data_IF_047385140867
#
_entry.id   IF_047385140867
#
_cell.length_a   1.000
_cell.length_b   1.000
_cell.length_c   1.000
_cell.angle_alpha   90.00
_cell.angle_beta   90.00
_cell.angle_gamma   90.00
#
_symmetry.space_group_name_H-M   'P 1'
#
loop_
_entity.id
_entity.type
_entity.pdbx_description
1 polymer ?
#
# COMPACT_ATOMS: atom_id res chain seq x y z
N UNK A 1 -11.11 2.13 -19.67
CA UNK A 1 -10.35 3.37 -20.27
C UNK A 1 -9.10 2.49 -19.97
N UNK A 2 -8.21 3.39 -21.40
CA UNK A 2 -7.06 2.60 -21.28
C UNK A 2 -5.87 2.87 -20.17
N UNK A 3 -4.83 2.19 -20.17
CA UNK A 3 -4.18 2.17 -19.11
C UNK A 3 -2.73 2.58 -19.46
N UNK A 4 -1.65 3.16 -18.95
CA UNK A 4 -0.50 3.42 -19.49
C UNK A 4 0.61 3.17 -18.15
N UNK A 5 2.05 2.64 -18.23
CA UNK A 5 3.11 2.46 -17.25
C UNK A 5 4.01 3.30 -17.60
N UNK A 6 4.35 4.47 -16.95
CA UNK A 6 6.07 4.99 -16.96
C UNK A 6 6.80 4.29 -17.74
N UNK A 7 7.49 4.68 -18.89
CA UNK A 7 8.81 4.10 -19.64
C UNK A 7 8.26 2.67 -20.72
N UNK A 8 7.01 2.51 -20.84
CA UNK A 8 6.50 1.82 -22.31
C UNK A 8 5.36 3.15 -22.73
N UNK A 9 5.57 2.87 -24.60
CA UNK A 9 4.52 4.03 -25.01
C UNK A 9 3.76 3.66 -25.79
N UNK A 10 3.55 2.27 -25.35
CA UNK A 10 2.08 1.63 -25.49
C UNK A 10 0.76 1.46 -24.41
N UNK A 11 0.04 1.20 -24.73
CA UNK A 11 -1.58 1.52 -23.53
C UNK A 11 -1.28 -0.43 -23.46
N UNK A 12 -1.34 -0.20 -21.86
CA UNK A 12 -0.88 -1.66 -21.52
C UNK A 12 -2.32 -2.22 -21.59
N UNK A 13 -2.41 -4.11 -21.84
CA UNK A 13 -3.49 -4.89 -21.81
C UNK A 13 -4.46 -4.28 -20.08
N UNK A 14 -5.57 -4.37 -20.84
CA UNK A 14 -6.49 -4.43 -19.57
C UNK A 14 -6.40 -4.66 -18.48
N UNK A 15 -5.87 -4.69 -17.27
CA UNK A 15 -6.52 -4.82 -15.89
C UNK A 15 -7.01 -5.53 -15.61
N UNK A 16 -6.95 -7.02 -15.31
CA UNK A 16 -8.38 -7.49 -15.00
C UNK A 16 -8.09 -8.58 -13.54
N UNK A 17 -7.95 -7.74 -12.00
CA UNK A 17 -7.89 -8.05 -10.62
C UNK A 17 -9.19 -9.18 -10.56
N UNK A 18 -8.45 -10.39 -10.44
CA UNK A 18 -8.87 -11.84 -9.61
C UNK A 18 -9.29 -11.23 -8.59
N UNK A 19 -9.46 -9.96 -8.47
CA UNK A 19 -10.34 -9.91 -6.51
C UNK A 19 -11.80 -9.52 -6.01
N UNK A 20 -12.81 -10.39 -7.02
CA UNK A 20 -14.05 -10.25 -7.26
C UNK A 20 -14.69 -9.46 -6.19
N UNK A 21 -14.51 -10.43 -5.07
CA UNK A 21 -15.19 -9.86 -3.42
C UNK A 21 -14.45 -8.50 -3.13
N UNK A 22 -13.65 -8.07 -3.13
CA UNK A 22 -13.26 -6.90 -2.56
C UNK A 22 -13.11 -5.43 -3.39
N UNK A 23 -12.85 -5.87 -4.69
CA UNK A 23 -12.26 -4.58 -6.01
C UNK A 23 -12.22 -5.12 -7.15
N UNK A 24 -12.71 -6.32 -7.65
CA UNK A 24 -12.60 -7.02 -9.32
C UNK A 24 -13.53 -6.88 -10.01
N UNK A 25 -14.70 -5.86 -9.72
CA UNK A 25 -15.68 -5.39 -10.61
C UNK A 25 -15.56 -4.35 -11.46
N UNK A 26 -15.74 -4.36 -12.54
CA UNK A 26 -15.64 -3.03 -13.92
C UNK A 26 -17.36 -2.52 -14.02
N UNK A 27 -17.27 -1.23 -14.16
CA UNK A 27 -18.14 -0.86 -14.27
C UNK A 27 -18.57 0.73 -14.83
N UNK A 28 -19.38 1.42 -15.09
CA UNK A 28 -19.39 2.99 -16.05
C UNK A 28 -19.42 3.79 -14.26
N UNK A 29 -19.30 5.08 -14.48
CA UNK A 29 -19.84 6.32 -13.64
C UNK A 29 -21.17 5.92 -13.37
N UNK A 30 -21.82 5.28 -14.45
CA UNK A 30 -23.29 5.74 -15.01
C UNK A 30 -24.20 4.67 -14.35
N UNK A 31 -23.33 3.76 -14.00
CA UNK A 31 -23.90 2.68 -13.52
C UNK A 31 -23.20 2.10 -11.79
N UNK A 32 -22.29 2.77 -11.96
CA UNK A 32 -21.90 3.03 -10.01
C UNK A 32 -22.50 3.84 -9.45
N UNK A 33 -23.36 5.19 -9.93
CA UNK A 33 -24.29 5.86 -9.27
C UNK A 33 -25.89 5.15 -9.35
N UNK A 34 -26.01 4.52 -10.31
CA UNK A 34 -27.60 3.98 -10.08
C UNK A 34 -27.29 2.82 -8.93
N UNK A 35 -26.49 2.36 -9.19
CA UNK A 35 -25.69 1.08 -7.67
C UNK A 35 -26.36 1.87 -6.48
N UNK A 36 -25.80 3.28 -6.47
CA UNK A 36 -25.76 4.10 -5.28
C UNK A 36 -27.11 4.55 -4.59
N UNK A 37 -28.06 4.40 -5.66
CA UNK A 37 -29.58 4.34 -4.83
C UNK A 37 -30.03 2.96 -4.26
N UNK A 38 -29.56 1.88 -4.94
CA UNK A 38 -29.30 0.38 -3.41
C UNK A 38 -28.81 1.28 -2.44
N UNK A 39 -27.73 1.43 -2.04
CA UNK A 39 -26.79 1.10 -0.76
C UNK A 39 -27.48 2.78 0.22
N UNK A 40 -28.31 3.76 -0.56
CA UNK A 40 -29.25 4.98 0.36
C UNK A 40 -30.61 4.34 0.51
N UNK A 41 -31.26 3.12 0.15
CA UNK A 41 -32.07 2.42 -0.17
C UNK A 41 -33.37 2.80 -0.64
N UNK A 42 -33.31 3.52 -1.58
CA UNK A 42 -34.19 3.86 -2.56
C UNK A 42 -34.90 2.62 -3.22
N UNK A 43 -33.72 1.24 -3.24
CA UNK A 43 -34.31 0.12 -3.93
C UNK A 43 -34.82 -0.92 -3.44
N UNK A 44 -35.61 -0.98 -2.64
CA UNK A 44 -35.89 -1.98 -1.39
C UNK A 44 -36.31 -3.17 -1.53
N UNK A 45 -36.78 -3.71 -3.06
CA UNK A 45 -36.68 -4.78 -3.75
C UNK A 45 -35.59 -5.38 -3.65
N UNK A 46 -34.26 -4.79 -4.03
CA UNK A 46 -33.07 -5.36 -3.51
C UNK A 46 -32.22 -5.68 -2.19
N UNK A 47 -32.27 -4.18 -1.65
CA UNK A 47 -31.65 -3.95 -0.44
C UNK A 47 -32.30 -3.69 0.67
N UNK A 48 -33.11 -4.24 1.72
CA UNK A 48 -34.38 -4.02 2.88
C UNK A 48 -33.77 -2.32 3.37
N UNK A 49 -34.46 -1.69 3.72
CA UNK A 49 -34.52 -0.50 4.16
C UNK A 49 -33.18 -0.09 5.53
N UNK A 50 -34.26 -1.49 6.56
CA UNK A 50 -33.34 -1.91 7.20
C UNK A 50 -31.42 -2.27 6.92
N UNK A 51 -31.15 -2.77 5.96
CA UNK A 51 -30.07 -2.88 5.39
C UNK A 51 -29.32 -1.69 5.27
N UNK A 52 -29.99 -1.04 4.48
CA UNK A 52 -29.62 0.50 4.18
C UNK A 52 -29.52 1.06 5.01
N UNK A 53 -30.16 0.94 6.12
CA UNK A 53 -29.53 2.13 7.13
C UNK A 53 -28.39 1.49 8.34
N UNK A 54 -28.40 0.87 8.23
CA UNK A 54 -27.44 -0.50 9.16
C UNK A 54 -25.74 -0.05 8.34
N UNK A 55 -26.11 -0.25 6.93
CA UNK A 55 -24.69 0.21 6.34
C UNK A 55 -24.12 1.65 6.74
N UNK A 56 -25.02 2.59 6.62
CA UNK A 56 -24.83 4.00 7.02
C UNK A 56 -24.32 4.27 8.83
N UNK A 57 -24.79 3.07 9.62
CA UNK A 57 -24.14 3.59 10.60
C UNK A 57 -22.54 4.14 11.06
N UNK A 58 -22.44 4.59 12.25
CA UNK A 58 -21.20 4.67 12.83
C UNK A 58 -20.41 3.44 12.80
N UNK A 59 -20.20 2.12 12.67
CA UNK A 59 -19.84 1.00 12.69
C UNK A 59 -18.20 1.48 13.21
N UNK A 60 -17.46 2.54 12.91
CA UNK A 60 -16.33 2.55 13.19
C UNK A 60 -16.37 3.00 15.13
N UNK A 61 -17.11 3.52 15.49
CA UNK A 61 -17.29 3.78 17.29
C UNK A 61 -17.48 2.43 18.04
N UNK A 62 -17.75 1.75 17.38
CA UNK A 62 -17.90 0.01 18.21
C UNK A 62 -16.35 -0.15 18.44
N UNK A 63 -15.58 -0.15 17.79
CA UNK A 63 -14.26 -0.36 17.89
C UNK A 63 -13.26 0.56 18.51
N UNK A 64 -11.64 -0.16 18.21
CA UNK A 64 -10.85 1.02 18.24
C UNK A 64 -10.83 2.09 17.29
N UNK A 65 -10.61 3.55 17.90
CA UNK A 65 -11.08 4.41 16.59
C UNK A 65 -10.16 5.59 17.09
N UNK A 66 -9.56 6.80 16.53
CA UNK A 66 -9.71 8.15 16.95
C UNK A 66 -10.70 9.19 17.45
N UNK A 67 -10.73 9.76 17.99
CA UNK A 67 -11.79 10.39 18.71
C UNK A 67 -11.78 11.68 17.57
N UNK A 68 -11.21 12.68 16.83
CA UNK A 68 -11.72 12.95 16.02
C UNK A 68 -12.25 13.07 14.88
N UNK A 69 -13.79 13.35 14.91
CA UNK A 69 -14.86 13.49 14.21
C UNK A 69 -14.87 13.89 12.75
N UNK A 70 -14.15 15.37 12.35
CA UNK A 70 -13.56 15.68 10.92
C UNK A 70 -12.68 14.75 10.44
N UNK A 71 -12.84 14.07 9.69
CA UNK A 71 -12.14 13.15 9.00
C UNK A 71 -12.36 11.97 7.75
N UNK A 72 -11.49 11.68 6.91
CA UNK A 72 -11.53 11.31 5.74
C UNK A 72 -12.38 9.94 5.63
N UNK A 73 -11.61 9.28 6.81
CA UNK A 73 -12.27 7.79 6.84
C UNK A 73 -13.36 7.70 8.37
N UNK A 74 -14.24 7.24 8.11
CA UNK A 74 -15.03 6.72 9.00
C UNK A 74 -15.70 5.92 8.81
N UNK A 75 -15.85 4.42 9.02
CA UNK A 75 -16.39 3.69 8.21
C UNK A 75 -18.06 3.40 8.84
N UNK A 76 -18.60 2.43 7.29
CA UNK A 76 -20.01 1.73 8.10
C UNK A 76 -19.47 0.52 7.36
N UNK A 77 -21.04 -0.18 7.18
CA UNK A 77 -20.64 -1.23 7.16
C UNK A 77 -20.35 -1.65 5.16
N UNK A 78 -19.33 -1.25 4.50
CA UNK A 78 -18.93 -1.67 2.96
C UNK A 78 -19.34 0.24 2.71
N UNK A 79 -18.44 1.46 3.67
CA UNK A 79 -18.44 2.55 3.17
C UNK A 79 -17.35 2.86 4.14
N UNK A 80 -16.38 3.40 3.31
CA UNK A 80 -15.08 4.00 3.95
C UNK A 80 -15.81 5.09 4.75
N UNK A 81 -16.40 5.87 4.63
CA UNK A 81 -17.17 7.41 5.04
C UNK A 81 -18.88 6.94 5.76
N UNK A 82 -19.12 7.21 6.65
CA UNK A 82 -20.44 7.61 6.51
C UNK A 82 -20.63 9.36 6.74
N UNK A 83 -19.87 9.89 7.63
CA UNK A 83 -19.79 11.32 7.42
C UNK A 83 -18.39 11.73 6.84
N UNK A 84 -18.20 11.73 5.34
CA UNK A 84 -17.03 11.91 4.68
C UNK A 84 -16.72 13.89 5.21
N UNK A 85 -15.31 14.66 5.60
CA UNK A 85 -15.20 15.25 5.48
C UNK A 85 -14.99 15.88 3.60
N UNK A 86 -15.18 17.13 3.79
CA UNK A 86 -15.59 18.52 4.85
C UNK A 86 -17.15 18.46 4.68
N UNK A 87 -18.21 17.58 4.22
CA UNK A 87 -19.48 17.68 3.99
C UNK A 87 -20.13 17.89 5.75
N UNK A 88 -19.71 17.39 6.61
CA UNK A 88 -19.87 17.11 8.02
C UNK A 88 -19.75 18.71 8.32
N UNK A 89 -18.91 19.59 8.02
CA UNK A 89 -18.83 20.84 8.23
C UNK A 89 -19.92 21.96 7.63
N UNK A 90 -20.59 21.51 6.98
CA UNK A 90 -21.90 22.20 6.44
C UNK A 90 -23.40 21.59 7.34
N UNK A 91 -23.07 20.69 8.01
CA UNK A 91 -24.09 19.52 8.72
C UNK A 91 -24.64 18.57 7.94
N UNK A 92 -23.83 18.48 6.28
CA UNK A 92 -24.40 17.39 5.58
C UNK A 92 -23.43 15.84 5.80
N UNK A 93 -24.68 15.23 5.80
CA UNK A 93 -24.36 13.69 5.97
C UNK A 93 -24.14 13.30 4.63
N UNK A 94 -22.55 12.36 4.28
CA UNK A 94 -22.22 11.93 3.22
C UNK A 94 -21.47 10.85 3.10
N UNK A 95 -21.94 10.10 2.67
CA UNK A 95 -21.57 8.31 2.86
C UNK A 95 -20.35 8.41 1.33
N UNK A 96 -19.03 7.75 1.66
CA UNK A 96 -18.06 7.75 0.73
C UNK A 96 -17.38 6.05 0.46
N UNK A 97 -17.54 5.97 -0.43
CA UNK A 97 -16.51 4.46 -0.74
C UNK A 97 -15.33 4.86 -2.00
N UNK A 98 -14.19 4.38 -1.48
CA UNK A 98 -13.16 4.69 -2.28
C UNK A 98 -12.81 3.40 -3.26
N UNK A 99 -12.20 3.37 -4.33
CA UNK A 99 -11.40 1.99 -4.99
C UNK A 99 -10.28 2.03 -6.07
N UNK A 100 -9.29 1.49 -4.95
CA UNK A 100 -8.19 1.48 -5.79
C UNK A 100 -7.73 0.15 -5.76
N UNK A 101 -7.63 -0.16 -7.64
CA UNK A 101 -6.57 -0.73 -8.12
C UNK A 101 -5.18 -0.36 -8.54
N UNK A 102 -4.41 -1.27 -9.28
CA UNK A 102 -2.65 -1.01 -9.46
C UNK A 102 -3.43 0.61 -10.75
N UNK A 103 -4.14 0.16 -11.69
CA UNK A 103 -3.91 1.46 -12.51
C UNK A 103 -5.70 2.08 -12.65
N UNK A 104 -6.25 1.19 -12.20
CA UNK A 104 -8.18 2.08 -12.34
C UNK A 104 -8.63 2.42 -10.31
N UNK A 105 -8.94 4.05 -10.43
CA UNK A 105 -9.25 4.86 -8.74
C UNK A 105 -10.56 4.89 -9.48
N UNK A 106 -11.08 4.82 -8.41
CA UNK A 106 -12.86 5.52 -8.13
C UNK A 106 -13.06 5.96 -6.66
N UNK A 107 -14.35 6.65 -6.99
CA UNK A 107 -14.99 7.20 -5.71
C UNK A 107 -16.33 7.57 -6.08
N UNK A 108 -17.11 7.04 -5.04
CA UNK A 108 -18.46 7.28 -4.58
C UNK A 108 -19.40 8.06 -3.97
N UNK A 109 -19.18 9.44 -4.28
CA UNK A 109 -19.97 9.98 -2.56
C UNK A 109 -21.17 10.23 -3.15
N UNK A 110 -22.18 10.35 -2.16
CA UNK A 110 -23.50 10.23 -2.11
C UNK A 110 -23.66 10.72 -0.17
N UNK A 111 -25.23 11.71 -1.09
CA UNK A 111 -25.64 12.69 -0.10
C UNK A 111 -27.24 11.94 0.37
N UNK A 112 -27.21 11.15 1.49
CA UNK A 112 -28.95 10.68 1.18
C UNK A 112 -30.14 11.44 1.04
N UNK A 113 -29.80 11.91 2.54
CA UNK A 113 -30.52 13.25 2.83
C UNK A 113 -31.15 14.33 1.68
N UNK A 114 -30.51 14.04 0.44
CA UNK A 114 -30.38 14.97 -1.00
C UNK A 114 -30.87 14.59 -2.17
N UNK A 115 -30.85 13.09 -2.09
CA UNK A 115 -30.84 12.54 -3.23
C UNK A 115 -29.62 12.74 -4.37
N UNK A 116 -28.78 12.99 -3.93
CA UNK A 116 -27.52 13.28 -4.98
C UNK A 116 -26.59 11.88 -4.61
N UNK A 117 -25.93 11.74 -5.83
CA UNK A 117 -24.73 11.11 -5.57
C UNK A 117 -24.06 11.02 -7.29
N UNK A 118 -22.82 10.98 -6.61
CA UNK A 118 -21.55 11.33 -7.60
C UNK A 118 -20.30 10.36 -7.61
N UNK A 119 -20.21 9.71 -8.86
CA UNK A 119 -19.08 8.97 -9.29
C UNK A 119 -18.26 9.19 -10.19
N UNK A 120 -16.51 9.03 -9.88
CA UNK A 120 -15.87 9.66 -10.72
C UNK A 120 -14.98 8.53 -10.79
N UNK A 121 -14.31 7.99 -11.96
CA UNK A 121 -13.34 6.55 -12.25
C UNK A 121 -12.61 7.20 -13.06
N UNK A 122 -11.18 6.88 -12.99
CA UNK A 122 -10.23 6.87 -13.85
C UNK A 122 -9.33 6.07 -13.79
N UNK A 123 -8.42 6.20 -14.87
CA UNK A 123 -7.42 5.31 -15.42
C UNK A 123 -6.00 5.93 -15.19
N UNK A 124 -5.40 5.53 -14.47
CA UNK A 124 -4.52 6.20 -13.83
C UNK A 124 -5.02 7.65 -12.51
N UNK A 125 -3.28 8.14 -12.17
CA UNK A 125 -3.60 9.15 -11.15
C UNK A 125 -3.88 8.17 -9.56
N UNK A 126 -4.46 8.33 -8.70
CA UNK A 126 -4.95 7.72 -7.74
C UNK A 126 -6.61 7.87 -7.21
N UNK A 127 -6.88 7.19 -6.29
CA UNK A 127 -8.33 7.41 -5.47
C UNK A 127 -8.06 8.64 -4.49
N UNK A 128 -7.85 8.81 -3.97
CA UNK A 128 -7.26 10.47 -3.53
C UNK A 128 -7.70 11.27 -4.25
N UNK A 129 -7.06 11.72 -5.87
CA UNK A 129 -7.56 12.47 -6.86
C UNK A 129 -9.08 12.34 -6.45
N UNK A 130 -9.49 11.40 -7.03
CA UNK A 130 -10.96 10.82 -7.72
C UNK A 130 -11.92 11.26 -6.78
N UNK A 131 -11.71 11.10 -5.02
CA UNK A 131 -11.96 11.66 -4.36
C UNK A 131 -12.02 12.64 -3.63
N UNK A 132 -11.23 13.56 -3.38
CA UNK A 132 -11.06 15.01 -3.92
C UNK A 132 -11.91 16.09 -4.74
N UNK A 133 -11.61 15.45 -6.20
CA UNK A 133 -12.45 15.92 -7.48
C UNK A 133 -13.89 15.53 -7.24
N UNK A 134 -14.62 14.52 -7.11
CA UNK A 134 -15.94 14.37 -6.22
C UNK A 134 -16.08 15.13 -5.45
N UNK A 135 -15.96 15.17 -4.20
CA UNK A 135 -15.75 16.38 -3.43
C UNK A 135 -16.51 17.62 -4.16
N UNK A 136 -15.45 18.44 -4.36
CA UNK A 136 -15.43 19.76 -4.83
C UNK A 136 -16.61 19.81 -6.08
N UNK A 137 -16.67 18.78 -6.82
CA UNK A 137 -17.78 18.67 -7.89
C UNK A 137 -18.96 19.04 -6.85
N UNK A 138 -19.24 18.33 -5.69
CA UNK A 138 -20.57 17.69 -5.00
C UNK A 138 -20.57 19.26 -4.21
N UNK A 139 -19.67 19.92 -3.63
CA UNK A 139 -19.72 20.83 -2.91
C UNK A 139 -20.27 22.03 -3.87
N UNK A 140 -19.63 22.78 -5.17
CA UNK A 140 -20.05 23.34 -5.89
C UNK A 140 -21.66 22.84 -6.53
N UNK A 141 -21.78 21.62 -6.42
CA UNK A 141 -23.21 21.73 -6.92
C UNK A 141 -24.32 21.48 -5.90
N UNK A 142 -23.66 21.50 -5.14
CA UNK A 142 -24.81 21.68 -3.47
C UNK A 142 -25.08 23.28 -3.45
N UNK A 143 -24.01 24.20 -3.45
CA UNK A 143 -23.83 25.61 -3.91
C UNK A 143 -24.93 26.34 -4.40
N UNK A 144 -24.61 25.23 -5.90
CA UNK A 144 -25.87 25.91 -6.74
C UNK A 144 -26.91 25.87 -7.07
N UNK A 145 -27.33 24.38 -5.61
CA UNK A 145 -28.73 24.52 -5.61
C UNK A 145 -29.12 24.65 -4.36
N UNK A 146 -28.24 26.00 -3.55
CA UNK A 146 -28.51 26.69 -2.38
C UNK A 146 -29.17 25.88 -1.17
N UNK A 147 -28.17 24.42 -1.47
CA UNK A 147 -28.19 23.39 -0.13
C UNK A 147 -27.28 24.00 0.56
N UNK A 148 -26.14 24.59 0.09
CA UNK A 148 -25.01 25.37 1.43
C UNK A 148 -25.07 26.72 0.77
N UNK A 149 -24.74 27.48 1.63
CA UNK A 149 -24.82 29.15 0.86
C UNK A 149 -23.44 29.56 0.69
N UNK A 150 -22.54 29.10 1.33
CA UNK A 150 -21.00 29.46 0.00
C UNK A 150 -19.89 27.97 0.71
N UNK A 151 -19.13 27.87 -0.24
CA UNK A 151 -18.20 27.16 0.32
C UNK A 151 -16.87 27.67 1.08
N UNK A 152 -16.85 26.91 1.92
CA UNK A 152 -15.94 27.24 3.27
C UNK A 152 -14.61 27.29 3.08
N UNK A 153 -13.30 28.18 3.16
CA UNK A 153 -12.38 28.33 2.97
C UNK A 153 -11.38 26.76 3.04
N UNK A 154 -10.30 27.03 2.83
CA UNK A 154 -9.58 25.57 3.37
C UNK A 154 -8.83 26.31 4.49
N UNK A 155 -8.43 25.15 5.32
CA UNK A 155 -8.21 25.51 6.72
C UNK A 155 -6.67 26.37 6.13
N UNK A 156 -6.16 26.95 7.12
CA UNK A 156 -5.01 28.06 6.99
C UNK A 156 -4.43 27.60 8.55
N UNK A 157 -3.74 27.30 8.68
CA UNK A 157 -2.15 26.91 10.19
C UNK A 157 -1.34 28.11 9.92
N UNK A 158 -0.57 28.14 11.20
CA UNK A 158 0.26 29.05 11.46
C UNK A 158 1.77 28.37 12.03
N UNK A 159 2.87 28.90 11.87
CA UNK A 159 4.06 28.11 12.63
C UNK A 159 4.04 27.49 13.94
N UNK A 160 3.99 26.69 14.06
CA UNK A 160 4.10 26.02 16.01
C UNK A 160 4.95 27.36 16.92
N UNK A 161 4.56 27.70 18.14
CA UNK A 161 5.39 27.99 19.37
C UNK A 161 5.83 27.03 19.75
N UNK A 162 6.97 26.69 20.30
CA UNK A 162 7.59 25.38 21.08
C UNK A 162 6.98 26.24 22.59
N UNK A 163 6.38 25.25 23.45
CA UNK A 163 6.51 25.54 24.58
C UNK A 163 7.19 24.83 25.78
N UNK A 164 7.24 24.66 26.78
CA UNK A 164 7.94 23.69 28.06
C UNK A 164 7.16 22.42 28.26
N UNK A 165 7.84 21.44 27.73
CA UNK A 165 6.93 20.15 27.42
C UNK A 165 6.71 19.13 29.34
N UNK A 166 5.62 19.00 29.72
CA UNK A 166 5.94 17.49 30.93
C UNK A 166 6.97 16.30 30.80
N UNK A 167 7.14 16.09 31.74
CA UNK A 167 8.11 15.27 31.83
C UNK A 167 7.63 13.85 31.71
N UNK A 168 6.33 13.91 31.88
CA UNK A 168 5.73 12.38 31.70
C UNK A 168 5.51 12.23 30.21
N UNK A 169 5.42 12.97 29.22
CA UNK A 169 5.34 12.92 28.01
C UNK A 169 6.84 11.72 27.38
N UNK A 170 7.89 12.22 28.40
CA UNK A 170 9.25 11.52 28.16
C UNK A 170 9.08 9.69 28.11
N UNK A 171 7.86 9.10 28.86
CA UNK A 171 7.35 7.91 28.74
C UNK A 171 6.71 7.57 27.46
N UNK A 172 6.62 7.91 26.78
CA UNK A 172 6.26 7.80 24.93
C UNK A 172 7.38 7.73 24.02
N UNK A 173 8.64 8.11 24.84
CA UNK A 173 9.56 7.38 24.00
C UNK A 173 10.01 5.70 23.87
N UNK A 174 10.28 5.13 23.02
CA UNK A 174 10.81 3.64 22.84
C UNK A 174 10.92 3.14 21.49
N UNK A 175 10.07 2.00 21.36
CA UNK A 175 10.23 1.29 20.06
C UNK A 175 9.00 1.19 19.76
N UNK A 176 8.39 1.70 18.69
CA UNK A 176 7.15 1.47 17.61
C UNK A 176 7.17 0.79 16.52
N UNK A 177 6.08 0.38 15.55
CA UNK A 177 5.92 -0.05 14.58
C UNK A 177 4.80 0.13 13.72
N UNK A 178 5.00 -0.59 12.66
CA UNK A 178 3.70 -0.66 11.43
C UNK A 178 4.06 -1.67 10.58
N UNK A 179 2.99 -2.49 9.92
CA UNK A 179 3.08 -3.50 8.91
C UNK A 179 4.78 -2.93 8.44
N UNK A 180 5.33 -4.10 8.13
CA UNK A 180 7.04 -3.84 7.38
C UNK A 180 7.75 -3.10 7.66
N UNK A 181 8.20 -2.31 8.77
CA UNK A 181 8.90 -2.04 9.56
C UNK A 181 8.71 -1.46 10.81
N UNK A 182 10.05 -1.32 11.87
CA UNK A 182 10.43 -0.55 13.10
C UNK A 182 10.90 0.68 13.01
N UNK A 183 10.42 1.41 14.41
CA UNK A 183 11.04 2.83 14.18
C UNK A 183 11.09 3.76 15.67
N UNK A 184 12.40 3.65 16.51
CA UNK A 184 13.33 4.07 17.16
C UNK A 184 12.26 5.70 17.51
N UNK A 185 11.09 5.72 18.30
CA UNK A 185 10.97 6.88 18.61
C UNK A 185 11.88 7.23 19.92
N UNK A 186 12.50 9.17 19.94
CA UNK A 186 13.04 9.44 21.29
C UNK A 186 12.15 10.60 21.28
N UNK A 187 11.54 11.09 22.40
CA UNK A 187 11.25 12.38 22.85
C UNK A 187 12.14 13.20 23.47
N UNK A 188 13.13 14.28 22.61
CA UNK A 188 13.80 14.70 23.65
C UNK A 188 13.70 16.48 23.53
N UNK A 189 14.12 17.33 24.41
CA UNK A 189 13.78 18.66 24.85
C UNK A 189 13.12 19.30 24.16
N UNK A 190 11.29 18.61 23.80
CA UNK A 190 10.01 18.87 23.43
C UNK A 190 9.92 18.77 21.78
N UNK A 191 10.93 17.72 21.15
CA UNK A 191 11.32 17.78 20.07
C UNK A 191 10.86 15.97 19.85
N UNK A 192 10.62 16.02 18.42
CA UNK A 192 10.42 14.56 17.75
C UNK A 192 10.93 14.23 16.68
N UNK A 193 11.70 13.67 16.54
CA UNK A 193 12.58 13.17 14.90
C UNK A 193 11.69 12.08 14.39
N UNK A 194 10.73 12.42 13.26
CA UNK A 194 9.89 11.44 12.93
C UNK A 194 10.61 10.79 11.38
N UNK A 195 10.61 9.94 10.91
CA UNK A 195 10.93 9.17 9.55
C UNK A 195 9.73 9.83 8.50
N UNK A 196 9.19 9.27 7.62
CA UNK A 196 8.17 9.65 6.46
C UNK A 196 6.98 8.94 7.39
N UNK A 197 5.46 9.89 7.36
CA UNK A 197 4.10 9.08 7.99
C UNK A 197 3.19 9.55 6.66
N UNK A 198 2.10 9.18 7.20
CA UNK A 198 0.91 8.60 6.12
C UNK A 198 1.49 8.32 4.44
N UNK A 199 1.85 7.64 4.69
CA UNK A 199 2.34 5.84 3.71
C UNK A 199 3.01 7.17 2.47
N UNK A 200 4.34 8.02 2.96
CA UNK A 200 5.56 8.44 2.11
C UNK A 200 4.93 9.70 1.84
N UNK A 201 3.23 10.12 1.73
CA UNK A 201 2.90 11.16 1.90
C UNK A 201 3.69 13.03 2.37
N UNK A 202 4.39 12.55 3.69
CA UNK A 202 4.73 13.05 4.41
C UNK A 202 6.55 13.06 4.40
N UNK A 203 7.69 13.93 4.10
CA UNK A 203 8.85 13.32 4.62
C UNK A 203 9.31 13.44 5.66
N UNK A 204 10.50 12.79 6.19
CA UNK A 204 11.08 12.30 7.60
C UNK A 204 11.42 14.38 7.34
N UNK A 205 10.67 14.68 8.99
CA UNK A 205 10.84 15.93 9.38
C UNK A 205 10.56 16.12 11.13
N UNK A 206 10.90 17.25 11.50
CA UNK A 206 10.76 17.52 12.97
C UNK A 206 9.65 17.74 13.69
N UNK A 207 9.09 17.65 14.75
CA UNK A 207 7.86 18.29 15.50
C UNK A 207 8.71 18.55 16.87
N UNK A 208 7.93 19.93 17.04
CA UNK A 208 7.73 20.58 18.11
C UNK A 208 6.71 20.74 19.14
N UNK A 209 6.85 20.25 20.58
CA UNK A 209 6.06 20.02 21.63
C UNK A 209 5.08 21.80 21.68
N UNK A 210 3.89 22.02 21.64
CA UNK A 210 2.82 23.11 21.09
C UNK A 210 1.95 23.07 22.77
N UNK A 211 1.64 21.95 23.28
CA UNK A 211 1.05 21.78 24.77
C UNK A 211 -0.06 21.34 24.36
N UNK A 212 -0.96 20.48 25.31
CA UNK A 212 -1.72 19.47 25.13
C UNK A 212 -1.43 17.66 24.77
N UNK A 213 -0.37 17.81 25.13
CA UNK A 213 0.24 16.76 24.80
C UNK A 213 0.30 16.72 22.84
N UNK A 214 0.67 17.38 22.47
CA UNK A 214 0.51 17.74 21.13
C UNK A 214 1.83 18.27 20.21
N UNK A 215 2.30 17.28 18.98
CA UNK A 215 3.63 18.26 18.49
C UNK A 215 3.41 18.44 17.53
N UNK A 216 3.85 19.65 16.93
CA UNK A 216 3.30 20.35 15.56
C UNK A 216 4.86 20.35 14.59
N UNK A 217 4.09 20.05 13.29
CA UNK A 217 5.58 20.26 12.06
C UNK A 217 5.87 21.66 11.88
N UNK A 218 6.62 22.25 11.54
CA UNK A 218 7.46 24.06 11.49
C UNK A 218 5.86 24.66 10.49
N UNK A 219 5.14 24.18 9.60
CA UNK A 219 4.31 24.06 9.49
C UNK A 219 2.58 24.67 10.20
N UNK A 220 2.86 23.91 10.84
CA UNK A 220 1.69 23.78 12.05
C UNK A 220 0.39 23.14 11.13
N UNK A 221 0.76 22.20 10.43
CA UNK A 221 -0.17 21.65 10.06
C UNK A 221 -0.33 20.23 9.93
N UNK A 222 0.40 19.74 10.47
CA UNK A 222 0.79 18.09 10.58
C UNK A 222 0.84 18.42 12.37
N UNK A 223 -0.60 17.13 12.72
CA UNK A 223 -0.20 17.47 14.66
C UNK A 223 0.29 15.86 15.01
N UNK A 224 0.62 15.57 15.72
CA UNK A 224 1.10 14.27 16.46
C UNK A 224 0.83 14.34 17.83
N UNK A 225 0.07 12.82 18.67
CA UNK A 225 -0.32 12.83 19.79
C UNK A 225 0.08 11.49 20.03
N UNK A 226 -0.23 10.94 21.52
CA UNK A 226 -0.40 9.57 21.75
C UNK A 226 -0.76 9.58 22.52
N UNK A 227 -1.96 8.24 21.49
CA UNK A 227 -3.18 7.69 22.81
C UNK A 227 -3.05 6.05 23.21
N UNK A 228 -4.17 6.11 24.15
CA UNK A 228 -4.09 4.49 24.72
C UNK A 228 -5.75 4.39 25.05
N UNK A 229 -6.14 4.03 23.39
CA UNK A 229 -7.14 3.38 23.86
C UNK A 229 -7.69 1.88 24.69
N UNK A 230 -8.81 1.28 24.41
CA UNK A 230 -9.19 0.55 25.52
C UNK A 230 -8.82 -0.98 25.32
N UNK A 231 -8.08 -0.67 24.38
CA UNK A 231 -7.22 -2.15 24.46
C UNK A 231 -6.01 -2.60 24.83
N UNK A 232 -5.29 -1.07 25.37
CA UNK A 232 -4.40 -1.39 26.36
C UNK A 232 -3.16 -0.89 25.63
N UNK A 233 -3.24 -0.69 23.69
CA UNK A 233 -1.77 -0.43 23.10
C UNK A 233 -1.61 1.00 23.47
N UNK A 234 -0.60 1.46 23.14
CA UNK A 234 -0.20 2.90 22.57
C UNK A 234 0.18 3.35 21.19
N UNK A 235 -0.37 4.22 20.99
CA UNK A 235 -0.61 4.65 19.34
C UNK A 235 0.16 5.99 19.13
N UNK A 236 0.83 6.42 18.08
CA UNK A 236 1.26 7.50 17.40
C UNK A 236 0.14 7.81 16.24
N UNK A 237 -0.69 9.10 16.89
CA UNK A 237 -1.65 9.33 16.25
C UNK A 237 -1.13 10.29 15.53
N UNK A 238 -1.77 10.46 14.14
CA UNK A 238 -1.34 11.76 13.26
C UNK A 238 -2.64 12.05 12.44
N UNK A 239 -2.69 13.81 12.89
CA UNK A 239 -3.73 14.43 12.31
C UNK A 239 -3.27 15.27 11.36
N UNK A 240 -3.16 14.88 9.92
CA UNK A 240 -2.92 15.93 8.63
C UNK A 240 -3.83 16.74 8.18
N UNK A 241 -3.73 17.83 7.55
CA UNK A 241 -4.13 18.27 6.51
C UNK A 241 -3.14 18.27 5.62
N UNK A 242 -3.18 17.89 4.33
CA UNK A 242 -2.39 17.93 2.79
C UNK A 242 -3.37 18.49 1.84
N UNK A 243 -2.55 19.62 1.39
CA UNK A 243 -3.19 20.47 -0.07
C UNK A 243 -2.33 19.49 -1.01
N UNK A 244 -3.13 19.22 -2.19
CA UNK A 244 -3.18 18.94 -3.04
C UNK A 244 -3.10 19.86 -4.05
N UNK A 245 -2.19 20.33 -4.64
CA UNK A 245 -2.00 21.91 -5.55
C UNK A 245 -3.16 21.49 -6.78
N UNK A 246 -4.02 22.39 -7.30
CA UNK A 246 -4.75 22.50 -8.14
C UNK A 246 -6.37 21.69 -7.52
N UNK A 247 -6.25 20.68 -6.48
CA UNK A 247 -7.54 19.53 -6.43
C UNK A 247 -7.87 20.39 -4.58
N UNK A 248 -7.24 20.74 -4.05
CA UNK A 248 -7.89 21.29 -2.63
C UNK A 248 -7.40 20.38 -1.53
N UNK A 249 -7.87 20.68 -0.51
CA UNK A 249 -8.09 20.41 0.68
C UNK A 249 -7.96 19.22 1.37
N UNK A 250 -7.41 18.13 1.69
CA UNK A 250 -7.79 17.09 2.60
C UNK A 250 -7.42 16.69 4.32
N UNK A 251 -8.86 16.15 5.09
CA UNK A 251 -7.79 16.15 6.48
C UNK A 251 -7.95 14.49 6.78
N UNK A 252 -7.33 13.67 7.04
CA UNK A 252 -6.51 12.66 7.85
C UNK A 252 -6.11 12.56 9.43
N UNK A 253 -6.83 11.68 9.90
CA UNK A 253 -6.92 11.36 11.31
C UNK A 253 -6.66 9.98 11.21
N UNK A 254 -5.87 9.28 10.93
CA UNK A 254 -4.97 7.71 12.13
C UNK A 254 -3.70 7.51 13.00
N UNK A 255 -3.74 6.11 13.33
CA UNK A 255 -2.51 5.84 13.82
C UNK A 255 -1.94 5.33 13.02
N UNK A 256 -0.45 5.70 13.22
CA UNK A 256 0.70 5.47 12.06
C UNK A 256 1.31 4.22 12.90
N UNK A 257 1.25 4.51 14.50
CA UNK A 257 2.75 3.63 15.04
C UNK A 257 1.81 3.21 16.35
N UNK A 258 2.34 1.64 16.11
CA UNK A 258 2.10 0.65 17.77
C UNK A 258 3.32 0.91 18.71
N UNK A 259 2.98 1.13 19.52
CA UNK A 259 4.22 0.85 20.87
C UNK A 259 4.52 -0.42 20.96
N UNK A 260 5.81 -0.65 20.51
CA UNK A 260 6.22 -2.12 20.92
C UNK A 260 6.61 -2.59 21.97
N UNK A 261 6.80 -4.32 22.58
CA UNK A 261 7.46 -4.81 23.71
C UNK A 261 8.48 -4.96 23.24
N UNK A 262 9.19 -5.23 24.53
CA UNK A 262 10.99 -5.84 24.02
C UNK A 262 10.46 -7.15 23.83
N UNK A 263 11.61 -7.26 23.43
CA UNK A 263 11.58 -9.02 22.26
C UNK A 263 13.05 -8.98 22.96
N UNK A 264 13.52 -10.14 23.85
CA UNK A 264 14.97 -10.63 23.31
C UNK A 264 15.31 -11.78 23.05
N UNK A 265 16.42 -11.90 21.90
CA UNK A 265 16.61 -13.05 21.51
C UNK A 265 18.15 -13.22 22.20
N UNK A 266 17.86 -14.90 21.61
CA UNK A 266 18.87 -15.62 21.74
C UNK A 266 19.84 -15.87 21.42
N UNK A 267 21.38 -15.65 21.64
CA UNK A 267 22.31 -15.82 20.75
C UNK A 267 22.03 -16.78 18.89
N UNK A 268 21.77 -17.66 18.99
CA UNK A 268 21.67 -18.69 17.95
C UNK A 268 20.62 -18.54 16.84
N UNK A 269 18.87 -17.75 17.63
CA UNK A 269 18.57 -17.20 16.70
C UNK A 269 19.10 -15.73 16.37
N UNK A 270 19.84 -14.87 16.86
CA UNK A 270 20.37 -13.55 16.55
C UNK A 270 20.83 -13.87 15.34
N UNK A 271 21.96 -14.37 15.24
CA UNK A 271 23.15 -14.99 14.39
C UNK A 271 21.98 -15.60 12.87
N UNK A 272 21.13 -16.13 13.05
CA UNK A 272 19.96 -16.52 11.87
C UNK A 272 19.61 -15.24 11.45
N UNK A 273 18.83 -14.53 12.00
CA UNK A 273 18.33 -13.78 11.51
C UNK A 273 19.25 -12.62 11.02
N UNK A 274 20.29 -12.22 11.44
CA UNK A 274 21.33 -11.41 11.06
C UNK A 274 21.89 -11.66 9.90
N UNK A 275 21.98 -13.14 9.35
CA UNK A 275 22.12 -13.36 8.19
C UNK A 275 21.07 -13.03 7.32
N UNK A 276 19.71 -13.02 7.14
CA UNK A 276 18.66 -12.50 6.37
C UNK A 276 18.62 -10.83 6.66
N UNK A 277 19.27 -10.46 6.87
CA UNK A 277 19.08 -8.72 7.43
C UNK A 277 19.81 -8.37 6.00
N UNK A 278 18.73 -7.78 4.92
CA UNK A 278 19.04 -6.57 3.94
C UNK A 278 19.30 -8.09 2.95
N UNK A 279 18.40 -9.34 3.30
CA UNK A 279 18.89 -9.94 1.23
C UNK A 279 16.99 -9.75 0.95
N UNK A 280 17.30 -10.16 -0.20
CA UNK A 280 15.98 -10.28 -1.36
C UNK A 280 15.38 -11.70 -1.09
N UNK A 281 14.01 -11.84 -0.93
CA UNK A 281 13.35 -13.52 -1.83
C UNK A 281 12.38 -12.92 -2.55
N UNK A 282 12.32 -13.90 -3.62
CA UNK A 282 11.95 -13.42 -4.86
C UNK A 282 10.99 -13.91 -5.28
N UNK A 283 9.48 -13.25 -5.43
CA UNK A 283 8.58 -14.38 -5.65
C UNK A 283 8.57 -15.54 -6.66
N UNK A 284 7.76 -16.88 -6.31
CA UNK A 284 8.00 -17.87 -7.32
C UNK A 284 6.39 -17.95 -7.65
N UNK A 285 5.30 -17.90 -7.17
CA UNK A 285 3.81 -18.31 -7.15
C UNK A 285 2.95 -17.40 -8.39
N UNK A 286 3.73 -16.20 -8.73
CA UNK A 286 3.21 -15.33 -9.06
C UNK A 286 2.51 -15.48 -10.75
N UNK A 287 1.61 -15.72 -11.02
CA UNK A 287 0.95 -15.37 -12.64
C UNK A 287 1.71 -14.58 -13.38
N UNK A 288 2.43 -15.10 -14.48
CA UNK A 288 3.24 -14.28 -15.45
C UNK A 288 2.54 -13.33 -16.16
N UNK A 289 1.48 -13.32 -16.58
CA UNK A 289 0.19 -12.49 -16.87
C UNK A 289 -0.15 -11.17 -15.66
N UNK A 290 0.16 -11.19 -14.73
CA UNK A 290 -0.39 -10.44 -13.32
C UNK A 290 0.91 -9.31 -13.95
N UNK A 291 0.21 -7.70 -13.54
CA UNK A 291 1.00 -6.63 -13.59
C UNK A 291 1.98 -6.28 -12.74
N UNK A 292 2.37 -7.15 -11.18
CA UNK A 292 3.10 -6.73 -10.53
C UNK A 292 4.62 -7.42 -11.04
N UNK A 293 4.54 -7.99 -12.14
CA UNK A 293 5.71 -7.79 -13.09
C UNK A 293 6.28 -6.53 -13.83
N UNK A 294 5.52 -5.58 -13.58
CA UNK A 294 5.74 -4.50 -14.16
C UNK A 294 6.89 -2.85 -12.80
N UNK A 295 6.94 -4.08 -11.27
CA UNK A 295 7.78 -3.45 -10.47
C UNK A 295 8.00 -4.21 -9.64
N UNK A 296 8.95 -4.69 -9.89
CA UNK A 296 10.04 -5.19 -9.14
C UNK A 296 9.94 -5.18 -7.21
N UNK A 297 9.52 -4.40 -6.81
CA UNK A 297 9.08 -4.37 -5.64
C UNK A 297 7.96 -4.80 -4.78
N UNK A 298 6.95 -4.99 -5.64
CA UNK A 298 5.65 -6.34 -5.70
C UNK A 298 6.56 -7.80 -5.57
N UNK A 299 7.13 -8.23 -6.59
CA UNK A 299 8.08 -9.30 -6.69
C UNK A 299 8.95 -9.71 -5.77
N UNK A 300 10.08 -8.62 -5.17
CA UNK A 300 11.17 -9.08 -4.36
C UNK A 300 10.38 -8.53 -2.82
N UNK A 301 11.28 -9.29 -1.68
CA UNK A 301 10.81 -8.78 -0.38
C UNK A 301 12.09 -8.76 -0.26
N UNK A 302 12.54 -7.43 0.60
CA UNK A 302 13.78 -6.94 1.25
C UNK A 302 13.31 -7.31 2.53
N UNK A 303 14.36 -8.19 3.63
CA UNK A 303 13.93 -8.44 4.70
C UNK A 303 14.78 -7.50 5.73
N UNK A 304 14.22 -6.49 6.29
CA UNK A 304 14.62 -5.75 7.30
C UNK A 304 15.04 -6.29 8.59
N UNK A 305 15.61 -6.39 9.43
CA UNK A 305 16.28 -7.20 10.64
C UNK A 305 16.69 -5.77 11.74
N UNK A 306 15.74 -5.70 12.94
CA UNK A 306 15.69 -5.34 14.05
C UNK A 306 16.47 -6.32 15.31
N UNK A 307 17.63 -6.44 14.99
CA UNK A 307 18.60 -7.23 15.88
C UNK A 307 18.26 -6.74 17.27
N UNK A 308 18.68 -5.80 17.56
CA UNK A 308 18.80 -5.29 18.95
C UNK A 308 17.35 -4.81 19.75
N UNK A 309 16.05 -5.54 18.89
CA UNK A 309 15.02 -5.29 19.46
C UNK A 309 14.01 -6.61 19.31
N UNK A 310 14.69 -7.34 17.83
CA UNK A 310 13.69 -8.89 17.86
C UNK A 310 13.06 -8.27 17.30
N UNK A 311 12.85 -7.94 16.11
CA UNK A 311 11.90 -7.91 15.30
C UNK A 311 12.78 -8.00 13.30
N UNK A 312 11.50 -8.34 13.18
CA UNK A 312 11.86 -8.33 11.24
C UNK A 312 10.67 -7.65 10.82
N UNK A 313 11.07 -7.00 9.43
CA UNK A 313 10.24 -6.28 8.73
C UNK A 313 8.69 -5.96 9.68
N UNK A 314 8.77 -5.60 10.88
CA UNK A 314 7.82 -4.71 11.37
C UNK A 314 7.48 -6.16 12.19
N UNK A 315 7.50 -7.51 11.91
CA UNK A 315 7.20 -8.50 12.68
C UNK A 315 8.12 -9.07 14.19
N UNK A 316 7.43 -9.74 15.10
CA UNK A 316 7.95 -10.13 16.24
C UNK A 316 8.92 -11.39 15.90
N UNK A 317 10.43 -11.07 15.84
CA UNK A 317 10.90 -13.20 15.88
C UNK A 317 10.40 -13.62 17.19
N UNK A 318 9.98 -15.02 16.92
CA UNK A 318 9.70 -15.92 17.68
C UNK A 318 10.44 -17.64 17.75
N UNK A 319 11.64 -17.37 17.00
CA UNK A 319 12.17 -18.36 16.30
C UNK A 319 13.19 -18.25 15.56
N UNK A 320 14.21 -19.48 15.27
CA UNK A 320 14.72 -19.24 14.28
C UNK A 320 14.38 -19.34 12.78
N UNK A 321 13.26 -19.44 12.16
CA UNK A 321 12.23 -19.30 11.08
C UNK A 321 11.22 -18.52 11.07
N UNK A 322 10.70 -18.34 12.37
CA UNK A 322 9.41 -17.47 12.21
C UNK A 322 9.61 -16.58 12.98
N UNK A 323 8.74 -15.27 11.93
CA UNK A 323 8.31 -13.81 13.04
C UNK A 323 6.96 -14.00 12.87
N UNK A 324 6.13 -13.12 13.70
CA UNK A 324 5.08 -13.23 13.76
C UNK A 324 3.72 -11.85 13.45
N UNK A 325 3.03 -11.12 13.15
CA UNK A 325 2.38 -9.95 13.11
C UNK A 325 2.19 -9.74 14.61
N UNK A 326 1.92 -8.58 15.46
CA UNK A 326 1.89 -8.21 16.56
C UNK A 326 1.60 -6.82 16.33
N UNK A 327 0.84 -6.26 14.83
CA UNK A 327 0.36 -5.33 15.02
C UNK A 327 -1.35 -5.07 14.99
N UNK A 328 -1.99 -3.83 16.08
CA UNK A 328 -3.31 -4.23 15.93
C UNK A 328 -3.99 -2.39 15.45
N UNK A 329 -3.61 -2.05 14.83
CA UNK A 329 -3.36 -0.71 14.46
C UNK A 329 -4.53 -0.55 13.64
N UNK A 330 -5.41 0.41 13.95
CA UNK A 330 -6.82 0.03 13.61
C UNK A 330 -6.98 0.63 12.25
N UNK A 331 -7.92 0.72 11.14
CA UNK A 331 -8.04 1.04 9.88
C UNK A 331 -6.96 0.97 8.47
N UNK A 332 -6.24 1.77 8.21
CA UNK A 332 -5.22 1.78 7.09
C UNK A 332 -3.88 1.10 7.87
N UNK A 333 -3.08 0.98 8.62
CA UNK A 333 -1.77 0.94 8.85
C UNK A 333 -1.45 -0.51 9.55
N UNK A 334 -3.06 -0.95 9.84
CA UNK A 334 -2.78 -2.84 10.32
C UNK A 334 -3.70 -3.24 9.42
N UNK A 335 -3.93 -3.18 7.96
CA UNK A 335 -4.17 -3.70 7.08
C UNK A 335 -2.67 -4.91 6.49
N UNK A 336 -2.82 -5.74 5.69
CA UNK A 336 -2.33 -6.28 4.63
C UNK A 336 -0.99 -6.91 6.08
N UNK A 337 -0.99 -7.20 6.87
CA UNK A 337 -0.73 -7.96 7.80
C UNK A 337 0.04 -9.28 7.26
N UNK A 338 2.05 -9.31 7.69
CA UNK A 338 1.85 -10.86 7.53
C UNK A 338 3.00 -11.87 8.38
N UNK A 339 3.28 -12.87 8.62
CA UNK A 339 3.77 -13.84 9.02
C UNK A 339 4.93 -13.86 8.14
N UNK A 340 6.45 -13.91 8.46
CA UNK A 340 7.33 -14.37 8.05
C UNK A 340 7.97 -16.03 8.08
N UNK A 341 7.63 -16.92 7.57
CA UNK A 341 8.08 -18.23 7.58
C UNK A 341 9.13 -18.61 6.68
N UNK A 342 10.62 -18.79 7.39
CA UNK A 342 11.28 -19.26 6.69
C UNK A 342 11.61 -20.97 6.34
N UNK A 343 12.24 -21.62 5.70
CA UNK A 343 12.16 -23.25 5.22
C UNK A 343 13.48 -23.44 3.99
N UNK A 344 13.69 -24.19 3.96
CA UNK A 344 14.36 -25.32 3.21
C UNK A 344 14.43 -26.41 2.63
N UNK A 345 14.50 -25.84 1.20
CA UNK A 345 14.29 -26.86 0.18
C UNK A 345 15.76 -27.53 -0.76
N UNK A 346 16.08 -28.69 -0.53
CA UNK A 346 17.47 -29.19 -1.08
C UNK A 346 18.45 -28.04 -0.80
N UNK A 347 18.83 -27.23 0.32
CA UNK A 347 19.66 -26.95 1.33
C UNK A 347 19.39 -24.92 0.93
N UNK A 348 18.38 -24.94 -0.18
CA UNK A 348 18.15 -23.59 -0.55
C UNK A 348 17.08 -23.22 0.47
N UNK A 349 16.84 -22.08 0.71
CA UNK A 349 15.96 -21.12 1.82
C UNK A 349 15.04 -20.36 1.04
N UNK A 350 13.82 -20.24 1.26
CA UNK A 350 12.86 -20.31 0.52
C UNK A 350 11.84 -19.63 1.83
N UNK A 351 11.28 -18.69 1.75
CA UNK A 351 9.97 -17.84 2.45
C UNK A 351 9.07 -18.04 1.88
N UNK A 352 7.76 -17.84 3.12
CA UNK A 352 6.51 -18.18 3.00
C UNK A 352 6.19 -16.84 3.87
N UNK A 353 4.75 -16.12 2.76
CA UNK A 353 4.43 -14.88 3.05
C UNK A 353 2.56 -15.28 2.86
N UNK A 354 1.80 -15.17 3.15
CA UNK A 354 0.23 -14.94 3.30
C UNK A 354 0.26 -16.20 1.83
N UNK A 355 1.06 -17.33 2.11
CA UNK A 355 0.62 -18.77 0.57
C UNK A 355 1.30 -18.26 -0.36
N UNK A 356 2.36 -16.99 -0.67
CA UNK A 356 2.93 -17.35 -1.62
C UNK A 356 4.35 -17.33 -1.13
N UNK A 357 5.28 -18.09 -2.12
CA UNK A 357 6.39 -18.77 -2.20
C UNK A 357 7.24 -17.65 -2.78
N UNK A 358 8.51 -17.51 -2.13
CA UNK A 358 9.66 -17.25 -2.32
C UNK A 358 11.07 -17.64 -2.38
N UNK A 359 12.32 -17.51 -3.03
CA UNK A 359 13.29 -17.99 -3.15
C UNK A 359 14.61 -16.93 -2.24
N UNK A 360 15.53 -17.20 -2.12
CA UNK A 360 16.28 -16.26 -1.57
C UNK A 360 17.26 -16.15 -2.50
N UNK A 361 17.86 -14.75 -3.26
CA UNK A 361 18.69 -13.91 -4.06
C UNK A 361 19.69 -15.11 -3.63
N UNK A 362 20.44 -15.45 -2.62
CA UNK A 362 21.63 -16.08 -3.17
C UNK A 362 21.45 -17.44 -3.85
N UNK A 363 20.31 -18.19 -3.86
CA UNK A 363 20.09 -18.96 -5.05
C UNK A 363 20.20 -18.71 -6.78
N UNK A 364 19.54 -17.79 -6.76
CA UNK A 364 19.47 -17.84 -8.21
C UNK A 364 20.58 -17.27 -8.86
N UNK A 365 21.14 -17.71 -9.83
CA UNK A 365 21.57 -18.19 -10.60
C UNK A 365 21.89 -17.46 -11.68
N UNK A 366 22.94 -16.75 -12.37
CA UNK A 366 23.22 -16.27 -13.69
C UNK A 366 22.43 -17.16 -14.85
N UNK A 367 22.22 -16.10 -15.85
CA UNK A 367 21.77 -17.21 -17.18
C UNK A 367 22.64 -17.27 -17.83
N UNK A 368 22.46 -18.67 -18.36
CA UNK A 368 23.68 -19.04 -19.35
C UNK A 368 24.17 -18.03 -20.00
N UNK A 369 25.67 -17.81 -19.99
CA UNK A 369 26.07 -17.27 -21.23
C UNK A 369 26.20 -17.21 -22.84
N UNK A 370 26.04 -19.14 -22.97
CA UNK A 370 26.27 -19.62 -24.15
C UNK A 370 24.84 -18.99 -25.59
N UNK A 371 25.67 -19.06 -26.44
CA UNK A 371 24.30 -18.12 -27.46
C UNK A 371 23.10 -19.05 -27.53
N UNK A 372 22.65 -19.85 -27.24
CA UNK A 372 21.92 -20.90 -26.96
C UNK A 372 21.42 -21.34 -25.50
N UNK A 373 20.21 -21.10 -25.19
CA UNK A 373 19.75 -21.68 -23.89
C UNK A 373 18.46 -22.84 -23.65
N UNK A 374 18.00 -23.18 -23.13
CA UNK A 374 16.62 -23.65 -22.71
C UNK A 374 16.70 -23.32 -21.12
N UNK A 375 15.41 -22.76 -20.62
CA UNK A 375 15.10 -22.48 -19.43
C UNK A 375 13.42 -23.32 -19.41
N UNK A 376 13.27 -23.92 -18.53
CA UNK A 376 11.72 -24.45 -18.29
C UNK A 376 10.92 -24.71 -17.29
N UNK A 377 9.53 -24.25 -17.05
CA UNK A 377 8.97 -24.00 -15.34
C UNK A 377 8.87 -25.28 -15.24
N UNK A 378 8.96 -25.84 -13.75
CA UNK A 378 9.50 -26.88 -13.43
C UNK A 378 8.13 -27.26 -12.83
N UNK A 379 7.85 -28.59 -12.48
CA UNK A 379 6.86 -29.43 -12.54
C UNK A 379 5.59 -29.12 -11.30
N UNK A 380 5.89 -28.24 -10.50
CA UNK A 380 5.55 -27.32 -9.30
C UNK A 380 4.69 -25.96 -9.89
N UNK A 381 4.98 -25.87 -10.98
CA UNK A 381 4.65 -24.64 -11.81
C UNK A 381 5.05 -23.10 -11.36
N UNK A 382 6.28 -23.00 -10.89
CA UNK A 382 7.01 -21.78 -10.13
C UNK A 382 7.71 -21.00 -11.21
N UNK A 383 7.42 -19.66 -10.88
CA UNK A 383 8.49 -18.68 -11.89
C UNK A 383 10.18 -19.51 -11.70
N UNK A 384 10.66 -18.92 -13.14
CA UNK A 384 12.22 -19.02 -12.71
C UNK A 384 13.16 -17.74 -13.03
N UNK A 385 13.92 -17.43 -11.91
CA UNK A 385 14.52 -16.18 -11.34
C UNK A 385 16.19 -16.40 -12.18
N UNK A 386 16.37 -15.33 -12.57
CA UNK A 386 18.23 -15.70 -13.20
C UNK A 386 18.87 -14.02 -12.79
N UNK A 387 19.87 -13.86 -12.75
CA UNK A 387 21.01 -13.13 -12.45
C UNK A 387 20.87 -12.16 -13.90
N UNK A 388 21.26 -11.26 -13.99
CA UNK A 388 22.24 -10.92 -15.46
C UNK A 388 23.86 -10.25 -14.66
N UNK A 389 24.69 -10.80 -14.75
CA UNK A 389 26.08 -11.09 -14.82
C UNK A 389 26.78 -10.24 -15.73
N UNK A 390 27.79 -9.64 -15.78
CA UNK A 390 28.89 -8.96 -16.46
C UNK A 390 29.14 -9.91 -18.26
N UNK A 391 28.96 -11.11 -18.34
CA UNK A 391 29.16 -11.99 -19.31
C UNK A 391 28.15 -11.84 -20.41
N UNK A 392 26.79 -12.11 -19.78
CA UNK A 392 25.63 -11.82 -20.17
C UNK A 392 24.90 -10.33 -20.58
N UNK A 393 25.39 -9.40 -19.94
CA UNK A 393 25.33 -8.25 -20.09
C UNK A 393 25.66 -7.81 -21.59
N UNK A 394 24.82 -6.41 -21.87
CA UNK A 394 24.57 -5.52 -23.33
C UNK A 394 24.60 -6.75 -24.19
N UNK A 395 24.31 -7.47 -23.94
CA UNK A 395 23.74 -8.92 -25.01
C UNK A 395 22.13 -8.79 -25.66
N UNK A 396 21.58 -9.45 -26.63
CA UNK A 396 20.40 -8.93 -27.17
C UNK A 396 19.80 -10.23 -26.82
N UNK A 397 19.43 -10.21 -26.18
CA UNK A 397 18.70 -11.65 -25.54
C UNK A 397 17.30 -11.44 -26.33
N UNK A 398 17.00 -13.12 -27.09
CA UNK A 398 15.63 -13.30 -28.16
C UNK A 398 14.95 -14.64 -27.50
N UNK A 399 13.55 -14.70 -27.01
CA UNK A 399 12.91 -15.79 -26.66
C UNK A 399 12.12 -16.06 -27.68
N UNK A 400 12.18 -17.27 -27.65
CA UNK A 400 10.92 -18.31 -27.97
C UNK A 400 10.15 -18.31 -26.69
N UNK A 401 8.81 -18.39 -27.03
CA UNK A 401 7.91 -18.36 -25.44
C UNK A 401 6.91 -19.21 -25.81
N UNK A 402 6.31 -19.59 -25.48
CA UNK A 402 4.92 -21.08 -25.39
C UNK A 402 4.00 -19.93 -25.04
N UNK A 403 2.89 -20.30 -25.72
CA UNK A 403 1.60 -19.08 -25.79
C UNK A 403 1.29 -18.54 -24.04
N UNK A 404 1.29 -19.69 -23.17
CA UNK A 404 1.10 -19.55 -21.75
C UNK A 404 2.48 -18.54 -21.48
N UNK A 405 3.22 -19.08 -21.55
CA UNK A 405 4.62 -18.68 -20.80
C UNK A 405 5.27 -17.02 -21.81
N UNK A 406 5.64 -16.33 -20.30
CA UNK A 406 6.44 -14.93 -21.05
C UNK A 406 7.55 -14.45 -19.88
N UNK A 407 7.87 -13.63 -20.08
CA UNK A 407 8.97 -12.89 -18.99
C UNK A 407 9.00 -11.06 -19.04
N UNK A 408 10.28 -11.24 -17.82
CA UNK A 408 10.27 -9.70 -17.34
C UNK A 408 11.68 -10.07 -17.39
N UNK A 409 12.14 -8.73 -17.44
CA UNK A 409 12.98 -7.76 -18.06
C UNK A 409 13.82 -6.99 -16.82
N UNK A 410 14.53 -6.72 -15.51
CA UNK A 410 14.56 -5.80 -14.73
C UNK A 410 16.51 -5.06 -14.74
N UNK A 411 16.29 -3.96 -14.49
CA UNK A 411 17.86 -3.23 -14.45
C UNK A 411 18.05 -3.43 -12.87
N UNK A 412 19.47 -3.01 -12.82
CA UNK A 412 20.30 -3.20 -11.21
C UNK A 412 19.35 -2.04 -10.64
N UNK A 413 18.33 -1.30 -10.79
CA UNK A 413 17.45 -0.33 -9.87
C UNK A 413 16.16 -1.64 -9.97
N UNK A 414 15.81 -2.51 -10.44
CA UNK A 414 14.14 -3.07 -10.70
C UNK A 414 13.64 -2.19 -11.23
N UNK A 415 13.97 -1.04 -12.15
CA UNK A 415 12.93 -1.26 -12.91
C UNK A 415 12.89 -1.81 -14.31
N UNK A 416 11.85 -1.87 -15.06
CA UNK A 416 11.40 -2.89 -15.58
C UNK A 416 12.14 -2.37 -17.40
N UNK A 417 12.80 -3.44 -17.17
CA UNK A 417 13.37 -2.70 -19.59
C UNK A 417 12.19 -3.50 -20.32
N UNK A 418 12.02 -4.53 -20.12
CA UNK A 418 10.69 -5.50 -20.91
C UNK A 418 9.80 -6.04 -20.01
N UNK A 419 8.60 -6.28 -20.91
CA UNK A 419 8.10 -7.30 -19.83
C UNK A 419 7.02 -7.87 -21.03
N UNK A 420 7.01 -9.01 -21.61
CA UNK A 420 6.63 -9.60 -22.95
C UNK A 420 5.15 -10.02 -22.89
N UNK A 421 4.67 -9.87 -21.87
CA UNK A 421 2.93 -10.02 -21.57
C UNK A 421 2.40 -8.42 -21.65
N UNK A 422 3.23 -7.50 -21.34
CA UNK A 422 2.55 -6.29 -21.48
C UNK A 422 2.96 -6.04 -22.78
N UNK A 423 4.14 -5.83 -23.44
CA UNK A 423 5.03 -5.12 -24.27
C UNK A 423 4.69 -6.44 -26.07
N UNK A 424 4.62 -7.74 -26.10
CA UNK A 424 4.88 -8.24 -26.79
C UNK A 424 5.91 -8.31 -27.58
N UNK A 425 6.99 -7.97 -26.77
CA UNK A 425 8.54 -7.98 -27.61
C UNK A 425 9.17 -9.11 -26.66
N UNK A 426 9.78 -10.07 -27.57
CA UNK A 426 10.30 -11.04 -27.55
C UNK A 426 11.78 -10.75 -27.35
N UNK A 427 12.04 -9.84 -27.90
CA UNK A 427 13.81 -9.31 -27.87
C UNK A 427 14.42 -8.01 -26.46
N UNK A 428 15.32 -8.09 -26.04
CA UNK A 428 15.27 -7.21 -24.90
C UNK A 428 17.11 -7.40 -25.12
N UNK A 429 18.01 -5.72 -24.83
CA UNK A 429 19.42 -5.65 -24.69
C UNK A 429 19.45 -5.95 -23.23
N UNK A 430 19.87 -7.19 -22.51
CA UNK A 430 20.46 -7.14 -21.21
C UNK A 430 20.90 -5.84 -20.05
N UNK A 431 20.34 -5.54 -19.06
CA UNK A 431 21.02 -4.74 -18.23
C UNK A 431 21.85 -4.89 -17.17
N UNK A 432 23.67 -5.07 -17.21
CA UNK A 432 24.03 -5.14 -16.58
C UNK A 432 23.38 -5.44 -14.75
N UNK A 433 23.68 -6.35 -13.84
CA UNK A 433 23.28 -6.49 -12.47
C UNK A 433 21.75 -6.03 -12.43
N UNK A 434 21.14 -7.03 -13.60
CA UNK A 434 19.91 -6.93 -13.55
C UNK A 434 18.89 -8.04 -13.36
N UNK A 435 17.87 -8.71 -13.32
CA UNK A 435 17.43 -9.68 -13.05
C UNK A 435 16.47 -9.94 -14.17
N UNK A 436 15.98 -11.54 -14.18
CA UNK A 436 15.13 -12.09 -15.68
C UNK A 436 14.04 -12.31 -14.99
N UNK A 437 13.12 -13.24 -14.92
CA UNK A 437 12.47 -13.98 -14.57
C UNK A 437 11.12 -14.88 -15.77
N UNK A 438 11.16 -15.80 -15.89
CA UNK A 438 10.07 -16.49 -16.53
C UNK A 438 9.14 -17.11 -16.05
N UNK A 439 7.63 -16.98 -16.19
CA UNK A 439 7.13 -17.78 -15.90
C UNK A 439 5.81 -18.11 -16.63
N UNK A 440 4.90 -19.29 -16.75
CA UNK A 440 4.10 -19.70 -17.36
C UNK A 440 3.53 -21.11 -16.71
N UNK A 441 3.02 -22.11 -16.95
CA UNK A 441 2.47 -23.31 -16.75
C UNK A 441 3.44 -24.20 -16.58
N UNK A 442 3.08 -25.24 -16.11
CA UNK A 442 4.05 -26.56 -15.47
C UNK A 442 4.34 -27.01 -17.08
N UNK A 443 5.98 -27.33 -16.92
CA UNK A 443 6.72 -27.64 -18.12
C UNK A 443 6.77 -26.80 -19.24
N UNK A 444 6.19 -25.61 -19.28
CA UNK A 444 6.13 -24.34 -20.42
C UNK A 444 8.17 -24.12 -20.63
N UNK A 445 8.33 -24.44 -21.89
CA UNK A 445 9.92 -24.38 -22.32
C UNK A 445 10.05 -23.02 -23.38
N UNK A 446 11.46 -22.47 -22.47
CA UNK A 446 11.54 -21.36 -22.92
C UNK A 446 12.93 -21.52 -23.91
N UNK A 447 12.81 -21.27 -25.43
CA UNK A 447 14.65 -21.13 -26.13
C UNK A 447 15.11 -19.61 -26.23
N UNK A 448 16.36 -19.53 -25.51
CA UNK A 448 16.91 -18.45 -25.49
C UNK A 448 18.13 -18.47 -26.09
N UNK A 449 17.80 -17.30 -26.56
CA UNK A 449 19.13 -16.63 -27.93
C UNK A 449 19.90 -15.67 -26.91
N UNK A 450 21.27 -15.82 -26.97
CA UNK A 450 22.04 -14.51 -26.59
C UNK A 450 22.82 -14.27 -27.91
N UNK A 451 23.30 -13.01 -28.45
CA UNK A 451 23.92 -12.17 -29.36
C UNK A 451 24.26 -11.47 -29.12
N UNK A 452 25.88 -10.96 -29.43
CA UNK A 452 26.67 -9.79 -28.92
C UNK A 452 25.70 -8.25 -29.80
N UNK A 453 25.39 -7.36 -29.38
CA UNK A 453 25.02 -6.06 -29.21
C UNK A 453 25.53 -5.73 -31.28
#
# INVERSE_FOLDING_TARGET
AKTYFPGMDQALPVENANLIGTGGIYSTAEEVVKFAEVLIGNRTNILSEKSAKAMQSHEYRKGVWVSEETNTINYGLGWDAVRLAPFSDYGITALFKGGDTYMYHAALTTLPEHDISIAVLSSGGSGTYTSIFASNILLEYTRAKGIIKEILPDKTFEPPLKVDMPSDLLAYSGLYGTVGKTVKLEIKNGEIDLPELGNGLLPPQKYVYTGNGEFKNNDGNVIISFDQPKNGKTYLKLNTYINTPGLGQTVTVTYEYQKLDSNPLDQSTKTVWEHRNGKNYYALDEKITSMMYLLKPLLAKNISVDINHGYASGTKIVDKNKAVNVFDIPILNGRDTFDLNFYNVDHTEHLMIDGQSYISEDAIQPIYEGNSSISSIPSNGQAVWYKIDEESANRVMNVETPVSGGFAVYDANGMVVNFSKATSNHSVVLPEGGMIVFGGNEGDVFKINLKNK
#
